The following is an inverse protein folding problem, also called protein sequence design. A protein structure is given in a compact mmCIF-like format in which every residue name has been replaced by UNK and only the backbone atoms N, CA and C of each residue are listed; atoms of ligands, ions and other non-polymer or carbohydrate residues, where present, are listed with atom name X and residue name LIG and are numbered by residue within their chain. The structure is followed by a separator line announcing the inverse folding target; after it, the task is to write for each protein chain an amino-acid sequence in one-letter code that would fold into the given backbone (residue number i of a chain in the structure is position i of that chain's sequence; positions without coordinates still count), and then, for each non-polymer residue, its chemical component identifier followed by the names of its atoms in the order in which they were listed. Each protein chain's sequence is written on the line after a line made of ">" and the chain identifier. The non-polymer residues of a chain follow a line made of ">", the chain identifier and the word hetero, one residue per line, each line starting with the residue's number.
data_IF_258973598701
#
_entry.id   IF_258973598701
#
_cell.length_a   1.000
_cell.length_b   1.000
_cell.length_c   1.000
_cell.angle_alpha   90.00
_cell.angle_beta   90.00
_cell.angle_gamma   90.00
#
_symmetry.space_group_name_H-M   'P 1'
#
loop_
_entity.id
_entity.type
_entity.pdbx_description
1 polymer ?
#
# COMPACT_ATOMS: atom_id res chain seq x y z
N UNK A 1 -10.95 35.31 -1.54
CA UNK A 1 -10.72 34.16 -2.16
C UNK A 1 -10.57 33.20 -1.32
N UNK A 2 -11.49 32.45 -0.94
CA UNK A 2 -11.52 31.35 -0.02
C UNK A 2 -11.41 30.47 -0.70
N UNK A 3 -10.20 29.18 -0.41
CA UNK A 3 -10.01 27.77 -1.13
C UNK A 3 -10.92 26.93 -0.74
N UNK A 4 -11.03 26.51 -1.95
CA UNK A 4 -12.06 25.01 -0.90
C UNK A 4 -11.28 23.79 0.10
N UNK A 5 -12.23 24.09 0.85
CA UNK A 5 -11.63 23.21 2.06
C UNK A 5 -12.39 21.70 2.08
N UNK A 6 -11.03 20.88 1.59
CA UNK A 6 -11.56 19.05 1.43
C UNK A 6 -11.95 18.80 2.52
N UNK A 7 -13.42 18.46 2.73
CA UNK A 7 -13.82 18.06 4.20
C UNK A 7 -13.29 16.52 3.90
N UNK A 8 -12.78 16.28 5.13
CA UNK A 8 -12.30 14.74 5.45
C UNK A 8 -13.42 13.98 4.84
N UNK A 9 -12.35 12.79 4.37
CA UNK A 9 -12.86 11.97 3.42
C UNK A 9 -14.08 10.90 4.86
N UNK A 10 -15.23 11.01 4.76
CA UNK A 10 -16.14 10.42 5.26
C UNK A 10 -15.46 8.82 5.72
N UNK A 11 -16.09 8.73 7.15
CA UNK A 11 -15.19 6.94 7.70
C UNK A 11 -15.46 5.75 6.94
N UNK A 12 -16.68 5.88 6.67
CA UNK A 12 -17.33 4.97 5.17
C UNK A 12 -16.29 5.00 4.06
N UNK A 13 -15.88 5.91 3.57
CA UNK A 13 -14.76 5.55 2.48
C UNK A 13 -13.51 4.80 2.93
N UNK A 14 -12.91 4.94 3.94
CA UNK A 14 -11.98 4.36 4.58
C UNK A 14 -12.19 2.63 4.95
N UNK A 15 -13.89 2.64 5.17
CA UNK A 15 -14.29 0.94 5.22
C UNK A 15 -14.04 0.03 3.76
N UNK A 16 -13.65 0.95 2.84
CA UNK A 16 -13.60 -0.17 1.51
C UNK A 16 -11.83 -0.83 1.74
N UNK A 17 -11.29 -0.01 2.34
CA UNK A 17 -10.04 -0.14 2.41
C UNK A 17 -9.44 -1.33 3.64
N UNK A 18 -8.55 -1.87 3.41
CA UNK A 18 -7.56 -3.03 4.16
C UNK A 18 -6.00 -2.70 4.50
N UNK A 19 -5.19 -2.41 5.47
CA UNK A 19 -4.03 -2.17 5.88
C UNK A 19 -3.19 -4.04 6.01
N UNK A 20 -2.53 -4.21 4.88
CA UNK A 20 -1.92 -5.84 5.34
C UNK A 20 -0.62 -5.06 6.33
N UNK A 21 -0.22 -5.75 7.16
CA UNK A 21 0.97 -5.13 8.13
C UNK A 21 2.40 -6.57 7.39
N UNK A 22 3.23 -5.83 7.01
CA UNK A 22 5.21 -6.48 6.63
C UNK A 22 6.04 -6.22 8.27
N UNK A 23 6.17 -7.00 8.55
CA UNK A 23 7.36 -6.95 9.68
C UNK A 23 8.36 -7.46 9.26
N UNK A 24 9.24 -7.61 10.28
CA UNK A 24 10.57 -8.21 10.32
C UNK A 24 12.20 -7.73 10.05
N UNK A 25 12.78 -8.41 10.20
CA UNK A 25 14.31 -7.50 9.66
C UNK A 25 14.43 -7.78 8.06
N UNK A 26 13.84 -8.41 7.33
CA UNK A 26 13.87 -8.62 5.74
C UNK A 26 13.22 -7.98 5.04
N UNK A 27 11.80 -7.18 5.84
CA UNK A 27 10.54 -6.70 4.77
C UNK A 27 10.90 -5.78 4.08
N UNK A 28 12.08 -5.17 4.48
CA UNK A 28 12.07 -3.99 3.46
C UNK A 28 12.43 -4.59 2.44
N UNK A 29 13.42 -5.41 2.24
CA UNK A 29 14.40 -6.32 1.04
C UNK A 29 13.68 -7.06 0.23
N UNK A 30 12.87 -7.71 0.97
CA UNK A 30 11.59 -8.40 0.38
C UNK A 30 10.28 -7.51 -0.60
N UNK A 31 9.92 -6.56 0.01
CA UNK A 31 8.69 -5.48 -0.80
C UNK A 31 9.77 -4.88 -1.54
N UNK A 32 11.20 -4.64 -1.59
CA UNK A 32 11.76 -4.55 -2.58
C UNK A 32 11.75 -5.16 -3.63
N UNK A 33 11.75 -6.74 -3.73
CA UNK A 33 11.97 -7.50 -4.44
C UNK A 33 10.71 -7.47 -5.55
N UNK A 34 9.86 -7.39 -4.77
CA UNK A 34 8.15 -8.01 -5.74
C UNK A 34 7.43 -6.72 -5.71
N UNK A 35 7.70 -5.76 -5.16
CA UNK A 35 6.65 -4.58 -5.40
C UNK A 35 7.54 -3.46 -7.26
N UNK A 36 7.05 -2.93 -7.37
CA UNK A 36 7.06 -1.79 -8.60
C UNK A 36 8.52 -0.55 -7.70
N UNK A 37 8.05 -0.26 -6.25
CA UNK A 37 8.29 0.70 -5.66
C UNK A 37 9.62 1.02 -5.36
N UNK A 38 10.24 1.61 -5.14
CA UNK A 38 11.51 2.02 -4.65
C UNK A 38 11.13 2.06 -3.21
N UNK A 39 11.60 1.38 -2.04
CA UNK A 39 11.77 1.08 -0.38
C UNK A 39 12.41 1.85 -0.02
N UNK A 40 13.70 2.48 -0.74
CA UNK A 40 13.87 3.63 0.13
C UNK A 40 13.68 5.07 0.55
N UNK A 41 12.31 5.41 -0.53
CA UNK A 41 11.82 6.44 -0.29
C UNK A 41 10.16 6.40 -0.27
N UNK A 42 9.62 5.80 0.77
CA UNK A 42 8.40 6.20 1.19
C UNK A 42 7.87 6.82 1.67
N UNK A 43 6.59 7.51 1.59
CA UNK A 43 5.09 6.35 1.17
C UNK A 43 6.01 6.43 -0.60
N UNK A 44 5.07 5.56 -0.83
CA UNK A 44 5.18 5.08 -2.23
C UNK A 44 3.97 4.15 -3.05
N UNK A 45 3.68 4.71 -3.72
CA UNK A 45 2.57 3.73 -4.38
C UNK A 45 3.43 2.84 -5.52
N UNK A 46 2.60 1.55 -5.40
CA UNK A 46 2.99 0.36 -5.65
C UNK A 46 2.17 -0.72 -6.61
N UNK A 47 3.22 -1.19 -7.51
CA UNK A 47 2.38 -2.91 -7.89
C UNK A 47 2.78 -3.75 -7.58
N UNK A 48 2.07 -4.73 -7.40
CA UNK A 48 2.86 -6.25 -7.50
C UNK A 48 2.24 -7.15 -9.01
N UNK A 49 3.76 -7.41 -9.69
CA UNK A 49 3.24 -7.95 -11.14
C UNK A 49 3.52 -9.47 -10.80
N UNK A 50 2.88 -10.46 -12.03
CA UNK A 50 3.34 -11.14 -12.47
C UNK A 50 4.75 -11.47 -12.97
N UNK A 51 5.13 -12.97 -12.84
CA UNK A 51 6.45 -12.91 -13.27
C UNK A 51 6.11 -12.36 -14.87
N UNK A 52 5.24 -12.12 -15.65
CA UNK A 52 5.05 -11.65 -17.10
C UNK A 52 4.82 -10.30 -17.38
N UNK A 53 5.26 -9.32 -15.78
CA UNK A 53 4.93 -7.98 -15.58
C UNK A 53 3.45 -7.47 -15.63
N UNK A 54 2.57 -8.50 -15.51
CA UNK A 54 0.81 -8.05 -15.96
C UNK A 54 0.82 -7.86 -14.27
N UNK A 55 0.50 -6.27 -14.02
CA UNK A 55 -0.11 -5.97 -12.73
C UNK A 55 -1.19 -6.90 -11.97
N UNK A 56 -0.95 -7.71 -10.72
CA UNK A 56 -2.07 -8.01 -10.06
C UNK A 56 -2.82 -7.13 -9.18
N UNK A 57 -1.93 -6.57 -8.38
CA UNK A 57 -2.68 -5.45 -7.46
C UNK A 57 -1.69 -4.32 -7.39
N UNK A 58 -2.70 -3.41 -7.18
CA UNK A 58 -2.13 -1.89 -6.35
C UNK A 58 -2.35 -1.88 -5.24
N UNK A 59 -0.90 -0.98 -4.66
CA UNK A 59 -0.89 -0.76 -2.85
C UNK A 59 -0.47 0.69 -3.12
N UNK A 60 -0.75 1.37 -1.94
CA UNK A 60 0.12 2.19 -1.22
C UNK A 60 0.88 2.07 -0.54
N UNK A 61 2.27 1.85 -0.14
CA UNK A 61 3.34 1.64 0.98
C UNK A 61 3.50 2.54 2.02
N UNK A 62 3.68 2.45 3.17
CA UNK A 62 3.73 3.59 3.96
C UNK A 62 4.96 2.84 5.33
N UNK A 63 5.86 3.52 5.49
CA UNK A 63 6.67 2.80 6.68
C UNK A 63 5.80 2.99 8.07
N UNK A 64 6.05 2.24 8.93
CA UNK A 64 5.73 2.52 10.14
C UNK A 64 6.82 2.12 11.28
N UNK A 65 6.61 2.40 12.61
CA UNK A 65 7.67 2.04 13.56
C UNK A 65 7.69 0.75 13.85
N UNK A 66 7.18 -0.50 13.14
CA UNK A 66 7.07 -1.88 13.30
C UNK A 66 7.69 -2.59 12.04
N UNK A 67 7.49 -1.66 10.70
CA UNK A 67 7.92 -2.47 9.47
C UNK A 67 7.18 -1.39 8.48
N UNK A 68 6.62 -1.72 7.75
CA UNK A 68 5.43 -1.33 6.27
C UNK A 68 3.77 -1.83 6.62
N UNK A 69 3.18 -0.98 5.77
CA UNK A 69 1.45 -1.06 5.85
C UNK A 69 1.35 -0.76 4.31
N UNK A 70 0.66 -2.01 3.45
CA UNK A 70 0.36 -1.89 2.37
C UNK A 70 -1.50 -1.48 2.19
N UNK A 71 -1.76 -0.18 2.06
CA UNK A 71 -2.97 0.11 1.94
C UNK A 71 -3.34 0.08 0.64
N UNK A 72 -4.71 -1.05 0.57
CA UNK A 72 -5.31 -1.48 -0.75
C UNK A 72 -7.10 -1.64 -0.44
N UNK A 73 -7.42 -1.56 -1.47
CA UNK A 73 -8.96 -2.34 -1.35
C UNK A 73 -9.31 -3.78 -0.72
N UNK A 74 -10.52 -3.91 0.26
CA UNK A 74 -10.31 -5.24 0.79
C UNK A 74 -10.60 -6.11 0.02
N UNK A 75 -11.13 -6.43 -1.38
CA UNK A 75 -10.96 -7.76 -2.03
C UNK A 75 -10.01 -7.94 -2.57
N UNK A 76 -8.74 -7.18 -2.64
CA UNK A 76 -7.36 -7.25 -3.07
C UNK A 76 -6.92 -7.56 -1.62
N UNK A 77 -6.67 -6.71 -1.01
CA UNK A 77 -5.82 -7.83 0.64
C UNK A 77 -6.67 -9.15 1.17
N UNK A 78 -8.11 -9.30 0.89
CA UNK A 78 -8.23 -11.24 0.57
C UNK A 78 -7.68 -12.00 -0.05
N UNK A 79 -7.32 -11.57 -1.51
CA UNK A 79 -6.68 -12.22 -2.70
C UNK A 79 -5.09 -12.24 -2.42
N UNK A 80 -4.80 -11.37 -1.54
CA UNK A 80 -3.26 -11.62 -1.14
C UNK A 80 -2.60 -12.46 -0.38
N UNK A 81 -3.74 -13.01 0.41
CA UNK A 81 -3.48 -13.72 1.98
C UNK A 81 -3.62 -15.61 1.23
#
# INVERSE_FOLDING_TARGET
>A
MSLPRFTNATDDALSLFSAIEVSGEDAKDFLHRITTADMQTPPAFAALCTPQGLVRFYFSIQKTDAGYQLITTKDTAEAFV
#
